data_IF_649549557086
#
_entry.id   IF_649549557086
#
_cell.length_a   1.000
_cell.length_b   1.000
_cell.length_c   1.000
_cell.angle_alpha   90.00
_cell.angle_beta   90.00
_cell.angle_gamma   90.00
#
_symmetry.space_group_name_H-M   'P 1'
#
loop_
_entity.id
_entity.type
_entity.pdbx_description
1 polymer ?
#
# COMPACT_ATOMS: atom_id res chain seq x y z
N UNK A 1 -4.20 15.69 5.83
CA UNK A 1 -3.11 15.19 4.38
C UNK A 1 -2.72 14.08 4.56
N UNK A 2 -3.33 12.79 3.45
CA UNK A 2 -2.92 11.59 3.52
C UNK A 2 -3.16 11.01 2.00
N UNK A 3 -2.04 10.76 1.17
CA UNK A 3 -2.18 9.95 0.10
C UNK A 3 -2.75 8.35 0.11
N UNK A 4 -4.10 8.76 -0.81
CA UNK A 4 -4.79 7.64 -1.22
C UNK A 4 -4.60 7.26 -2.20
N UNK A 5 -3.37 7.02 -3.13
CA UNK A 5 -3.49 7.11 -4.15
C UNK A 5 -2.68 5.22 -4.42
N UNK A 6 -3.35 4.58 -4.96
CA UNK A 6 -2.45 3.10 -4.76
C UNK A 6 -1.26 2.77 -5.60
N UNK A 7 0.05 2.54 -5.14
CA UNK A 7 1.42 2.78 -5.59
C UNK A 7 1.65 1.08 -5.28
N UNK A 8 1.96 0.32 -6.57
CA UNK A 8 2.59 -0.48 -6.71
C UNK A 8 4.03 -0.96 -6.27
N UNK A 9 4.39 -1.57 -5.73
CA UNK A 9 5.82 -2.50 -5.20
C UNK A 9 7.01 -2.02 -5.98
N UNK A 10 6.59 -2.15 -7.35
CA UNK A 10 7.55 -2.04 -8.51
C UNK A 10 7.92 -0.10 -8.91
N UNK A 11 6.88 0.28 -8.23
CA UNK A 11 7.44 1.93 -8.36
C UNK A 11 8.19 2.16 -7.38
N UNK A 12 7.63 1.60 -6.11
CA UNK A 12 8.64 1.88 -4.91
C UNK A 12 9.66 1.37 -4.98
N UNK A 13 10.42 0.18 -5.21
CA UNK A 13 11.54 -0.31 -5.59
C UNK A 13 12.55 0.47 -6.39
N UNK A 14 12.16 1.04 -7.29
CA UNK A 14 12.60 2.37 -8.63
C UNK A 14 13.47 3.63 -7.81
N UNK A 15 12.43 3.74 -6.30
CA UNK A 15 13.15 5.33 -5.47
C UNK A 15 13.89 4.86 -4.80
N UNK A 16 14.41 5.07 -4.22
CA UNK A 16 15.54 4.82 -3.57
C UNK A 16 15.81 5.02 -1.88
N UNK A 17 13.89 6.19 -1.57
CA UNK A 17 13.38 6.28 -0.34
C UNK A 17 12.05 5.81 -0.48
N UNK A 18 11.55 5.34 0.90
CA UNK A 18 10.07 4.78 0.54
C UNK A 18 9.56 5.79 0.85
N UNK A 19 9.29 6.67 -0.63
CA UNK A 19 8.52 7.91 -0.86
C UNK A 19 7.18 7.47 -1.84
N UNK A 20 5.35 7.94 -1.56
CA UNK A 20 5.14 8.23 -2.49
C UNK A 20 5.12 9.58 -3.12
N UNK A 21 4.85 9.62 -4.64
CA UNK A 21 4.92 10.44 -5.52
C UNK A 21 4.51 12.12 -5.05
N UNK A 22 3.51 11.93 -4.24
CA UNK A 22 3.08 13.18 -3.48
C UNK A 22 4.19 13.26 -2.26
N UNK A 23 5.17 13.01 -1.89
CA UNK A 23 6.25 13.43 -1.17
C UNK A 23 5.34 12.10 0.57
N UNK A 24 4.53 11.70 0.77
CA UNK A 24 4.13 10.64 1.87
C UNK A 24 4.76 9.87 1.90
N UNK A 25 5.19 9.59 3.56
CA UNK A 25 6.02 8.01 3.58
C UNK A 25 5.22 6.84 4.49
N UNK A 26 4.02 7.17 4.80
CA UNK A 26 3.22 6.20 5.26
C UNK A 26 2.50 6.00 4.66
N UNK A 27 3.06 4.08 4.50
CA UNK A 27 2.31 3.37 3.22
C UNK A 27 1.26 2.11 4.30
N UNK A 28 -0.02 1.99 3.86
CA UNK A 28 -0.78 0.68 4.50
C UNK A 28 -0.78 -0.03 3.20
N UNK A 29 -0.62 -1.74 3.58
CA UNK A 29 -0.48 -3.08 2.44
C UNK A 29 -1.77 -2.76 2.26
N UNK A 30 -2.13 -2.97 1.19
CA UNK A 30 -3.64 -3.33 0.73
C UNK A 30 -3.79 -4.69 1.16
N UNK A 31 -5.66 -4.91 1.17
CA UNK A 31 -6.03 -6.39 1.66
C UNK A 31 -5.26 -6.67 0.65
N UNK A 32 -5.18 -8.43 0.45
CA UNK A 32 -4.75 -9.29 -0.17
C UNK A 32 -6.25 -10.07 -0.95
N UNK A 33 -6.23 -9.70 -2.24
CA UNK A 33 -7.15 -10.20 -3.00
C UNK A 33 -7.85 -11.95 -2.67
N UNK A 34 -7.24 -12.56 -2.05
CA UNK A 34 -7.36 -13.83 -2.15
C UNK A 34 -8.45 -13.98 -0.76
N UNK A 35 -9.68 -14.73 -0.98
CA UNK A 35 -11.02 -14.91 -0.36
C UNK A 35 -10.09 -15.57 1.62
N UNK A 36 -10.49 -15.09 2.41
CA UNK A 36 -10.58 -15.50 3.37
C UNK A 36 -11.68 -16.05 4.20
N UNK A 37 -11.60 -17.34 4.69
CA UNK A 37 -12.82 -17.82 5.20
C UNK A 37 -13.00 -17.22 6.90
N UNK A 38 -14.06 -16.76 6.96
CA UNK A 38 -13.92 -16.30 8.53
C UNK A 38 -15.23 -16.81 9.40
N UNK A 39 -15.07 -17.66 10.50
CA UNK A 39 -16.31 -18.04 11.02
C UNK A 39 -16.89 -16.76 11.70
N UNK A 40 -18.27 -16.60 12.07
CA UNK A 40 -19.14 -16.38 12.40
C UNK A 40 -19.07 -15.79 14.20
N UNK A 41 -19.20 -16.72 14.32
CA UNK A 41 -19.24 -16.66 16.20
C UNK A 41 -17.54 -17.59 16.67
#
# INVERSE_FOLDING_TARGET
MRCGTPVSNEELSKLPEIKCICGFRVFRKARQPIVKQLKAV
#
